data_IF_775960577606
#
_entry.id   IF_775960577606
#
_cell.length_a   1.000
_cell.length_b   1.000
_cell.length_c   1.000
_cell.angle_alpha   90.00
_cell.angle_beta   90.00
_cell.angle_gamma   90.00
#
_symmetry.space_group_name_H-M   'P 1'
#
loop_
_entity.id
_entity.type
_entity.pdbx_description
1 polymer ?
#
# COMPACT_ATOMS: atom_id res chain seq x y z
N UNK A 1 -6.08 -0.27 -10.32
CA UNK A 1 -6.08 -0.29 -8.83
C UNK A 1 -5.67 0.96 -8.19
N UNK A 2 -6.57 0.96 -7.35
CA UNK A 2 -5.61 2.09 -6.33
C UNK A 2 -5.17 1.98 -4.66
N UNK A 3 -4.17 2.43 -4.45
CA UNK A 3 -3.66 2.41 -3.30
C UNK A 3 -4.01 3.01 -2.41
N UNK A 4 -4.78 2.38 -1.22
CA UNK A 4 -5.58 2.94 -0.09
C UNK A 4 -4.37 3.79 0.80
N UNK A 5 -3.01 4.30 0.28
CA UNK A 5 -2.82 5.09 1.56
C UNK A 5 -2.59 6.39 0.32
N UNK A 6 -1.58 6.47 -0.96
CA UNK A 6 -1.16 7.53 -1.46
C UNK A 6 -2.57 7.96 -2.48
N UNK A 7 -3.74 6.93 -2.23
CA UNK A 7 -5.21 7.24 -2.74
C UNK A 7 -4.30 7.42 -4.63
N UNK A 8 -3.04 6.68 -5.78
CA UNK A 8 -3.13 6.76 -6.56
C UNK A 8 -3.32 5.34 -7.36
N UNK A 9 -2.99 5.27 -8.94
CA UNK A 9 -3.52 4.38 -9.29
C UNK A 9 -2.02 3.32 -8.91
N UNK A 10 -2.24 1.95 -9.11
CA UNK A 10 -0.56 0.96 -8.78
C UNK A 10 -1.06 0.42 -10.58
N UNK A 11 0.37 0.58 -11.33
CA UNK A 11 0.16 0.03 -12.30
C UNK A 11 0.51 -1.63 -12.27
N UNK A 12 1.63 -1.88 -11.64
CA UNK A 12 2.96 -2.63 -11.71
C UNK A 12 2.95 -4.04 -10.53
N UNK A 13 3.03 -2.99 -9.29
CA UNK A 13 3.71 -3.61 -8.10
C UNK A 13 2.85 -3.24 -6.83
N UNK A 14 1.33 -4.05 -6.76
CA UNK A 14 0.41 -3.91 -5.68
C UNK A 14 0.94 -4.87 -4.19
N UNK A 15 0.62 -4.26 -3.14
CA UNK A 15 0.14 -5.35 -2.17
C UNK A 15 -1.10 -5.58 -1.98
N UNK A 16 -2.04 -6.73 -1.64
CA UNK A 16 -3.12 -6.48 -1.27
C UNK A 16 -2.82 -7.22 0.42
N UNK A 17 -3.08 -6.11 0.97
CA UNK A 17 -3.45 -6.68 2.51
C UNK A 17 -4.59 -5.95 3.36
N UNK A 18 -5.43 -6.96 4.19
CA UNK A 18 -6.73 -6.29 4.67
C UNK A 18 -7.94 -5.96 3.27
N UNK A 19 -8.41 -6.58 2.52
CA UNK A 19 -8.84 -6.10 1.58
C UNK A 19 -8.79 -4.79 1.09
N UNK A 20 -7.23 -4.65 1.15
CA UNK A 20 -6.68 -3.45 0.22
C UNK A 20 -5.50 -3.56 -0.78
N UNK A 21 -5.80 -2.92 -1.70
CA UNK A 21 -4.29 -2.71 -2.03
C UNK A 21 -3.19 -1.59 -1.96
N UNK A 22 -2.21 -1.52 -1.96
CA UNK A 22 -1.02 -0.85 -1.77
C UNK A 22 -0.37 -0.64 -2.81
N UNK A 23 0.81 0.21 -3.06
CA UNK A 23 1.96 0.18 -3.29
C UNK A 23 2.87 -0.04 -2.65
N UNK A 24 3.88 -1.03 -3.19
CA UNK A 24 5.10 -1.41 -2.06
C UNK A 24 5.75 -0.64 -1.43
N UNK A 25 6.24 0.78 -1.72
CA UNK A 25 6.50 1.33 -0.65
C UNK A 25 5.67 2.43 0.08
N UNK A 26 4.62 2.33 -0.29
CA UNK A 26 3.30 2.82 0.68
C UNK A 26 3.24 1.97 1.59
N UNK A 27 2.85 0.66 1.19
CA UNK A 27 2.75 -0.35 2.36
C UNK A 27 4.00 -0.55 3.19
N UNK A 28 5.20 -0.64 2.65
CA UNK A 28 6.24 -0.29 3.17
C UNK A 28 6.10 0.89 4.98
N UNK A 29 5.97 2.01 4.40
CA UNK A 29 5.88 3.20 5.04
C UNK A 29 4.67 3.16 5.88
N UNK A 30 3.73 2.70 5.33
CA UNK A 30 2.69 1.86 6.85
C UNK A 30 2.38 1.07 7.67
N UNK A 31 3.66 -0.02 7.49
CA UNK A 31 4.35 -0.55 8.30
C UNK A 31 5.44 -0.34 9.12
N UNK A 32 5.76 0.58 8.82
CA UNK A 32 6.81 1.78 9.43
C UNK A 32 6.07 2.77 10.84
N UNK A 33 4.77 3.27 10.18
CA UNK A 33 4.28 3.97 11.31
C UNK A 33 3.71 3.01 11.86
N UNK A 34 3.41 1.88 11.53
CA UNK A 34 2.34 0.84 12.58
C UNK A 34 3.73 0.08 13.20
N UNK A 35 4.87 0.86 13.56
CA UNK A 35 5.71 -0.25 14.33
C UNK A 35 5.40 -0.99 15.47
N UNK A 36 6.02 -2.01 15.87
CA UNK A 36 5.70 -2.84 16.90
C UNK A 36 5.77 -2.21 18.05
#
# INVERSE_FOLDING_TARGET
MKCSYCKKEIEEYEIFKDGKYWHKECFRKHLREKGC
#
